data_IF_317363015222
#
_entry.id   IF_317363015222
#
_cell.length_a   1.000
_cell.length_b   1.000
_cell.length_c   1.000
_cell.angle_alpha   90.00
_cell.angle_beta   90.00
_cell.angle_gamma   90.00
#
_symmetry.space_group_name_H-M   'P 1'
#
loop_
_entity.id
_entity.type
_entity.pdbx_description
1 polymer ?
#
# COMPACT_ATOMS: atom_id res chain seq x y z
N UNK A 1 40.13 29.00 45.00
CA UNK A 1 39.66 28.72 43.51
C UNK A 1 39.28 27.59 42.61
N UNK A 2 40.34 26.61 43.26
CA UNK A 2 39.22 25.44 42.49
C UNK A 2 38.31 24.84 42.23
N UNK A 3 37.46 24.52 43.44
CA UNK A 3 36.12 24.81 43.54
C UNK A 3 35.31 25.29 42.77
N UNK A 4 35.05 26.71 42.48
CA UNK A 4 34.29 28.08 41.95
C UNK A 4 34.08 27.60 40.64
N UNK A 5 36.07 26.78 40.00
CA UNK A 5 35.92 26.48 38.65
C UNK A 5 34.92 25.28 38.11
N UNK A 6 34.90 24.09 39.17
CA UNK A 6 34.53 23.02 39.18
C UNK A 6 33.25 23.00 39.00
N UNK A 7 32.53 23.82 39.41
CA UNK A 7 31.04 24.19 40.18
C UNK A 7 30.65 24.67 38.59
N UNK A 8 31.31 25.76 38.07
CA UNK A 8 30.93 26.55 37.24
C UNK A 8 30.97 26.15 35.85
N UNK A 9 31.81 25.16 35.48
CA UNK A 9 32.12 24.20 34.79
C UNK A 9 30.68 23.08 33.98
N UNK A 10 30.10 22.31 35.78
CA UNK A 10 29.46 21.61 35.78
C UNK A 10 28.20 21.96 35.75
N UNK A 11 28.10 23.60 36.27
CA UNK A 11 26.74 24.19 35.72
C UNK A 11 26.42 24.30 34.18
N UNK A 12 27.41 24.65 33.23
CA UNK A 12 27.64 25.39 32.50
C UNK A 12 27.44 24.32 31.54
N UNK A 13 27.83 22.91 31.51
CA UNK A 13 27.96 21.66 30.98
C UNK A 13 26.28 21.20 31.22
N UNK A 14 25.91 20.70 31.97
CA UNK A 14 24.60 20.45 32.69
C UNK A 14 23.45 21.41 31.32
N UNK A 15 23.74 22.59 31.86
CA UNK A 15 22.50 23.47 31.49
C UNK A 15 22.20 23.27 29.74
N UNK A 16 23.41 22.90 29.11
CA UNK A 16 23.30 22.97 27.51
C UNK A 16 22.58 21.50 27.41
N UNK A 17 23.18 20.75 28.09
CA UNK A 17 22.73 19.32 27.43
C UNK A 17 21.32 18.98 28.23
N UNK A 18 20.89 19.68 29.23
CA UNK A 18 19.31 19.75 29.33
C UNK A 18 18.24 20.46 28.15
N UNK A 19 19.05 21.73 27.98
CA UNK A 19 18.40 22.13 26.91
C UNK A 19 18.35 21.28 25.13
N UNK A 20 19.23 20.86 25.18
CA UNK A 20 19.34 20.13 23.86
C UNK A 20 18.42 18.72 24.18
N UNK A 21 17.97 18.56 24.94
CA UNK A 21 16.81 17.34 25.06
C UNK A 21 16.08 17.53 24.88
N UNK A 22 15.53 19.25 25.83
CA UNK A 22 13.96 19.35 25.65
C UNK A 22 13.67 20.27 24.17
N UNK A 23 14.50 20.28 23.68
CA UNK A 23 14.56 20.74 22.20
C UNK A 23 14.41 19.67 21.13
N UNK A 24 15.01 18.68 21.33
CA UNK A 24 14.99 17.64 20.91
C UNK A 24 13.58 16.84 21.14
N UNK A 25 13.00 16.91 22.18
CA UNK A 25 11.64 16.60 23.00
C UNK A 25 10.79 17.62 22.02
N UNK A 26 11.06 18.20 21.89
CA UNK A 26 9.59 19.50 21.56
C UNK A 26 9.91 19.38 19.82
N UNK A 27 11.58 18.81 18.73
CA UNK A 27 11.63 18.80 17.89
C UNK A 27 11.29 17.42 17.24
N UNK A 28 10.96 16.58 18.02
CA UNK A 28 10.33 14.97 18.26
C UNK A 28 8.60 15.05 17.94
N UNK A 29 7.74 15.76 18.98
CA UNK A 29 6.92 15.86 19.23
C UNK A 29 6.11 16.49 17.65
N UNK A 30 7.15 17.79 17.38
CA UNK A 30 6.49 18.56 15.74
C UNK A 30 6.57 17.84 14.62
N UNK A 31 7.98 16.97 14.78
CA UNK A 31 8.35 16.05 13.65
C UNK A 31 6.94 14.73 13.35
N UNK A 32 6.71 14.09 14.62
CA UNK A 32 5.86 13.29 14.46
C UNK A 32 4.53 13.85 13.81
N UNK A 33 3.55 14.93 14.39
CA UNK A 33 2.76 15.95 13.52
C UNK A 33 3.13 16.26 11.71
N UNK A 34 4.41 16.38 11.53
CA UNK A 34 4.88 17.02 10.44
C UNK A 34 5.35 15.82 9.37
N UNK A 35 5.67 14.45 10.14
CA UNK A 35 6.11 13.44 8.80
C UNK A 35 5.10 12.70 8.14
N UNK A 36 3.72 13.24 8.88
CA UNK A 36 2.37 12.62 7.86
C UNK A 36 2.59 11.05 8.17
N UNK A 37 3.20 10.20 9.58
CA UNK A 37 3.15 8.90 8.95
C UNK A 37 1.75 8.16 9.19
N UNK A 38 0.50 9.29 9.85
CA UNK A 38 -0.73 9.19 9.56
C UNK A 38 -1.08 8.88 8.23
N UNK A 39 -0.64 9.50 7.22
CA UNK A 39 -0.92 9.89 5.87
C UNK A 39 -0.10 8.84 5.07
N UNK A 40 0.71 8.14 5.31
CA UNK A 40 1.68 7.03 4.95
C UNK A 40 0.88 6.28 5.08
N UNK A 41 0.73 5.97 6.55
CA UNK A 41 -0.30 4.51 6.96
C UNK A 41 -1.99 4.57 5.85
N UNK A 42 -2.39 5.73 5.90
CA UNK A 42 -3.74 5.79 5.26
C UNK A 42 -3.49 5.29 3.54
N UNK A 43 -2.41 6.12 3.32
CA UNK A 43 -1.77 5.10 1.59
C UNK A 43 -1.74 4.11 1.69
N UNK A 44 -0.67 3.11 2.44
CA UNK A 44 -0.28 2.39 2.54
C UNK A 44 -1.89 1.30 3.01
N UNK A 45 -2.44 1.67 3.70
CA UNK A 45 -3.98 0.81 3.77
C UNK A 45 -4.56 1.10 2.23
N UNK A 46 -4.88 2.38 1.38
CA UNK A 46 -5.48 2.40 0.39
C UNK A 46 -4.73 1.85 -0.39
N UNK A 47 -3.58 1.43 -0.59
CA UNK A 47 -2.66 0.62 -1.77
C UNK A 47 -3.04 -0.99 -1.43
N UNK A 48 -3.02 -0.84 -0.57
CA UNK A 48 -3.43 -2.71 0.07
C UNK A 48 -4.71 -2.99 -0.27
N UNK A 49 -6.00 -1.38 -0.09
CA UNK A 49 -7.18 -2.03 -0.31
C UNK A 49 -7.67 -1.69 -2.08
N UNK A 50 -6.32 -1.34 -2.56
CA UNK A 50 -7.01 -1.19 -4.14
C UNK A 50 -7.31 -2.49 -5.07
N UNK A 51 -8.54 -3.00 -4.32
CA UNK A 51 -9.38 -4.31 -5.31
C UNK A 51 -9.31 -3.72 -6.34
N UNK A 52 -9.09 -5.05 -7.40
CA UNK A 52 -9.40 -4.77 -8.79
C UNK A 52 -10.38 -4.06 -9.89
N UNK A 53 -10.59 -3.34 -10.29
CA UNK A 53 -11.94 -2.36 -11.12
C UNK A 53 -12.00 -3.45 -12.17
N UNK A 54 -13.78 -3.48 -12.45
CA UNK A 54 -14.31 -4.28 -13.48
C UNK A 54 -13.48 -3.39 -14.64
N UNK A 55 -13.23 -2.22 -14.76
CA UNK A 55 -12.57 -1.56 -16.09
C UNK A 55 -11.12 -1.95 -16.53
N UNK A 56 -10.42 -2.27 -14.98
CA UNK A 56 -8.87 -2.68 -15.25
C UNK A 56 -8.66 -4.41 -15.52
N UNK A 57 -10.13 -4.69 -15.19
CA UNK A 57 -10.08 -6.33 -15.69
C UNK A 57 -10.32 -6.41 -16.81
N UNK A 58 -11.16 -5.86 -17.46
CA UNK A 58 -11.73 -5.91 -18.99
C UNK A 58 -10.17 -5.52 -19.58
N UNK A 59 -9.13 -4.64 -19.22
CA UNK A 59 -7.96 -3.87 -19.49
C UNK A 59 -7.17 -5.45 -19.33
N UNK A 60 -7.14 -6.12 -18.81
CA UNK A 60 -6.01 -6.80 -18.71
C UNK A 60 -6.37 -8.30 -19.56
N UNK A 61 -8.12 -8.54 -19.79
CA UNK A 61 -7.74 -9.59 -20.44
C UNK A 61 -8.42 -9.10 -22.15
N UNK A 62 -8.07 -7.89 -22.34
CA UNK A 62 -8.45 -7.06 -23.76
C UNK A 62 -9.83 -7.57 -24.35
N UNK A 63 -10.66 -7.35 -23.26
CA UNK A 63 -12.32 -7.78 -23.51
C UNK A 63 -13.07 -6.41 -23.47
N UNK A 64 -14.24 -5.86 -23.96
CA UNK A 64 -15.09 -5.34 -23.86
C UNK A 64 -16.31 -5.19 -22.91
N UNK A 65 -17.08 -4.04 -22.97
CA UNK A 65 -18.14 -4.38 -21.75
C UNK A 65 -19.11 -5.11 -22.19
N UNK A 66 -18.98 -5.20 -23.62
CA UNK A 66 -20.04 -6.46 -24.14
C UNK A 66 -19.93 -7.95 -24.33
N UNK A 67 -18.50 -7.93 -24.03
CA UNK A 67 -18.35 -9.48 -23.89
C UNK A 67 -18.93 -10.48 -23.43
N UNK A 68 -19.06 -11.61 -24.00
CA UNK A 68 -20.22 -12.81 -23.49
C UNK A 68 -18.73 -12.98 -22.26
N UNK A 69 -19.50 -14.37 -21.39
CA UNK A 69 -18.70 -15.02 -20.18
C UNK A 69 -17.90 -16.03 -20.91
N UNK A 70 -18.33 -16.74 -22.23
CA UNK A 70 -17.56 -17.78 -22.92
C UNK A 70 -16.55 -16.72 -23.31
N UNK A 71 -16.34 -15.84 -23.86
CA UNK A 71 -15.41 -15.24 -24.57
C UNK A 71 -14.06 -14.53 -23.55
N UNK A 72 -15.05 -14.31 -22.45
CA UNK A 72 -13.96 -13.94 -20.93
C UNK A 72 -13.36 -14.86 -20.57
N UNK A 73 -13.68 -16.57 -20.72
CA UNK A 73 -13.48 -17.64 -20.26
C UNK A 73 -12.28 -17.91 -21.52
N UNK A 74 -12.40 -17.84 -22.63
CA UNK A 74 -11.55 -18.30 -23.73
C UNK A 74 -10.15 -17.01 -23.45
N UNK A 75 -10.04 -15.77 -23.44
CA UNK A 75 -9.39 -14.85 -23.00
C UNK A 75 -8.29 -15.43 -21.93
N UNK A 76 -9.30 -15.85 -20.91
CA UNK A 76 -8.24 -15.87 -19.81
C UNK A 76 -7.46 -17.43 -19.76
N UNK A 77 -8.05 -18.45 -20.50
CA UNK A 77 -6.87 -19.86 -20.33
C UNK A 77 -6.44 -19.48 -21.49
N UNK A 78 -6.44 -18.76 -22.48
CA UNK A 78 -4.81 -18.46 -23.76
C UNK A 78 -4.04 -17.97 -22.65
N UNK A 79 -4.55 -16.62 -21.85
CA UNK A 79 -3.67 -15.53 -21.45
C UNK A 79 -3.07 -16.24 -20.06
N UNK A 80 -3.28 -17.24 -19.16
CA UNK A 80 -3.11 -18.02 -18.58
C UNK A 80 -2.19 -18.98 -18.59
N UNK A 81 -2.28 -19.98 -19.97
CA UNK A 81 -1.18 -20.94 -20.12
C UNK A 81 -0.09 -20.09 -21.06
N UNK A 82 -0.03 -18.87 -21.70
CA UNK A 82 0.83 -18.57 -22.26
C UNK A 82 1.68 -17.78 -21.02
N UNK A 83 1.18 -17.50 -19.79
CA UNK A 83 2.33 -16.78 -18.98
C UNK A 83 2.39 -17.75 -18.10
N UNK A 84 1.75 -19.03 -17.74
CA UNK A 84 2.56 -19.97 -16.96
C UNK A 84 3.66 -20.56 -17.82
N UNK A 85 3.86 -20.52 -18.82
CA UNK A 85 5.05 -21.23 -19.90
C UNK A 85 5.93 -19.96 -20.17
N UNK A 86 5.69 -18.54 -20.25
CA UNK A 86 7.03 -17.41 -20.76
C UNK A 86 6.47 -16.10 -19.89
N UNK A 87 5.40 -16.12 -18.73
CA UNK A 87 5.48 -14.81 -18.08
C UNK A 87 5.88 -14.75 -16.58
N UNK A 88 5.49 -14.58 -15.91
CA UNK A 88 5.77 -14.52 -14.39
C UNK A 88 4.45 -14.43 -13.78
N UNK A 89 4.91 -15.49 -12.27
CA UNK A 89 4.14 -15.68 -11.62
C UNK A 89 2.78 -14.20 -11.14
N UNK A 90 3.05 -13.24 -10.86
CA UNK A 90 2.59 -11.68 -10.86
C UNK A 90 1.90 -11.61 -12.02
N UNK A 91 2.08 -11.67 -13.50
CA UNK A 91 1.01 -11.71 -14.29
C UNK A 91 -0.07 -12.73 -14.49
N UNK A 92 0.24 -13.76 -14.27
CA UNK A 92 -0.43 -14.93 -13.95
C UNK A 92 -1.46 -14.36 -13.41
N UNK A 93 -1.39 -14.09 -11.77
CA UNK A 93 -1.85 -13.67 -11.17
C UNK A 93 -2.91 -12.52 -11.50
N UNK A 94 -2.07 -12.22 -12.13
CA UNK A 94 -3.49 -10.43 -12.70
C UNK A 94 -4.54 -11.15 -13.63
N UNK A 95 -3.74 -11.86 -14.35
CA UNK A 95 -4.80 -12.42 -15.46
C UNK A 95 -6.16 -13.36 -14.34
N UNK A 96 -5.49 -14.02 -13.64
CA UNK A 96 -6.52 -14.55 -12.50
C UNK A 96 -7.52 -13.72 -11.74
N UNK A 97 -6.93 -12.44 -11.07
CA UNK A 97 -7.99 -12.05 -10.65
C UNK A 97 -8.60 -10.71 -11.06
N UNK A 98 -8.23 -11.05 -12.83
CA UNK A 98 -9.23 -10.16 -13.34
C UNK A 98 -10.57 -11.04 -13.99
N UNK A 99 -10.51 -12.08 -13.91
CA UNK A 99 -11.34 -13.05 -14.22
C UNK A 99 -12.48 -13.54 -12.99
N UNK A 100 -11.63 -13.24 -12.02
CA UNK A 100 -12.21 -13.21 -10.65
C UNK A 100 -13.77 -12.18 -10.14
N UNK A 101 -12.15 -11.03 -10.62
CA UNK A 101 -13.59 -9.61 -10.66
C UNK A 101 -14.52 -9.62 -11.35
N UNK A 102 -14.72 -9.79 -12.76
CA UNK A 102 -15.87 -10.17 -13.66
C UNK A 102 -16.86 -11.34 -13.55
N UNK A 103 -16.38 -12.21 -12.33
CA UNK A 103 -17.05 -13.40 -12.51
C UNK A 103 -18.47 -12.80 -11.68
N UNK A 104 -19.04 -12.47 -10.57
CA UNK A 104 -19.97 -11.87 -10.18
C UNK A 104 -20.65 -11.08 -10.94
N UNK A 105 -20.47 -10.69 -11.81
CA UNK A 105 -21.50 -9.56 -12.66
C UNK A 105 -22.02 -10.58 -13.89
N UNK A 106 -21.62 -11.67 -14.09
CA UNK A 106 -21.97 -12.48 -15.31
C UNK A 106 -22.66 -14.19 -14.63
N UNK A 107 -22.04 -14.41 -13.11
CA UNK A 107 -23.33 -15.20 -12.71
C UNK A 107 -23.72 -14.40 -11.47
N UNK A 108 -25.53 -14.63 -11.82
CA UNK A 108 -26.61 -14.39 -11.13
C UNK A 108 -26.39 -15.45 -9.77
N UNK A 109 -26.10 -14.76 -8.63
CA UNK A 109 -26.42 -15.84 -7.32
C UNK A 109 -27.88 -16.32 -7.94
N UNK A 110 -27.71 -18.02 -7.57
CA UNK A 110 -28.88 -18.30 -7.20
C UNK A 110 -29.54 -17.99 -6.28
N UNK A 111 -30.75 -17.35 -6.41
CA UNK A 111 -31.47 -16.89 -5.06
C UNK A 111 -31.92 -18.05 -4.60
N UNK A 112 -31.75 -18.74 -3.80
CA UNK A 112 -33.16 -19.64 -3.53
C UNK A 112 -34.32 -18.98 -3.12
N UNK A 113 -35.46 -19.34 -3.83
CA UNK A 113 -37.01 -19.46 -3.50
C UNK A 113 -37.17 -19.85 -2.79
#
# INVERSE_FOLDING_TARGET
MAGRLIANLIVMGGTVVGRAMIQAYRQALVNANKTGAAQEAINGIKRASKAMTEQEARQILGISEKSSWEEIVQKYDTMFERNAKSGSFYLQSKVHRAKECLEPLYQKPDVPN
#
